data_IF_553274106277
#
_entry.id   IF_553274106277
#
_cell.length_a   1.000
_cell.length_b   1.000
_cell.length_c   1.000
_cell.angle_alpha   90.00
_cell.angle_beta   90.00
_cell.angle_gamma   90.00
#
_symmetry.space_group_name_H-M   'P 1'
#
loop_
_entity.id
_entity.type
_entity.pdbx_description
1 polymer ?
#
# COMPACT_ATOMS: atom_id res chain seq x y z
N UNK A 1 15.18 26.52 -49.95
CA UNK A 1 15.14 27.20 -48.73
C UNK A 1 14.67 26.02 -47.53
N UNK A 2 15.31 25.47 -46.92
CA UNK A 2 15.26 24.02 -46.24
C UNK A 2 14.93 24.89 -44.32
N UNK A 3 13.49 24.33 -44.31
CA UNK A 3 12.95 24.89 -42.69
C UNK A 3 14.43 23.86 -41.80
N UNK A 4 14.71 24.56 -40.60
CA UNK A 4 15.55 24.62 -39.36
C UNK A 4 14.83 23.25 -38.84
N UNK A 5 15.29 22.00 -39.29
CA UNK A 5 14.09 20.78 -38.05
C UNK A 5 14.77 21.03 -36.70
N UNK A 6 13.90 21.87 -36.27
CA UNK A 6 14.26 22.35 -34.54
C UNK A 6 13.78 20.81 -33.87
N UNK A 7 15.08 20.51 -32.75
CA UNK A 7 15.13 19.42 -32.11
C UNK A 7 13.61 19.39 -31.57
N UNK A 8 13.53 17.79 -31.73
CA UNK A 8 12.29 17.45 -30.80
C UNK A 8 12.63 17.92 -28.79
N UNK A 9 11.89 18.37 -28.43
CA UNK A 9 11.72 19.15 -27.14
C UNK A 9 12.07 17.69 -25.94
N UNK A 10 12.92 17.16 -25.13
CA UNK A 10 13.21 16.01 -24.85
C UNK A 10 11.68 15.87 -24.11
N UNK A 11 10.75 15.19 -24.24
CA UNK A 11 9.87 14.96 -23.20
C UNK A 11 9.28 13.34 -22.83
N UNK A 12 8.86 13.16 -21.68
CA UNK A 12 9.05 11.93 -20.82
C UNK A 12 7.49 11.76 -21.72
N UNK A 13 6.48 12.51 -22.93
CA UNK A 13 5.79 11.56 -23.69
C UNK A 13 6.06 11.51 -24.34
N UNK A 14 7.25 11.85 -25.04
CA UNK A 14 7.69 11.11 -26.38
C UNK A 14 8.60 10.29 -26.23
N UNK A 15 8.95 9.35 -24.97
CA UNK A 15 9.54 8.16 -24.83
C UNK A 15 8.79 6.98 -25.15
N UNK A 16 9.30 5.94 -25.70
CA UNK A 16 8.51 4.77 -25.95
C UNK A 16 8.03 4.22 -24.89
N UNK A 17 6.61 3.53 -24.94
CA UNK A 17 6.56 2.86 -23.49
C UNK A 17 7.32 1.83 -22.69
N UNK A 18 8.33 1.06 -23.57
CA UNK A 18 9.09 0.17 -23.40
C UNK A 18 10.05 0.97 -22.25
N UNK A 19 10.49 2.03 -22.51
CA UNK A 19 11.68 3.31 -21.95
C UNK A 19 11.01 3.48 -20.62
N UNK A 20 9.52 3.65 -20.65
CA UNK A 20 8.91 4.53 -19.63
C UNK A 20 8.81 3.04 -18.39
N UNK A 21 8.33 2.08 -19.29
CA UNK A 21 8.39 0.75 -18.55
C UNK A 21 9.90 0.35 -17.25
N UNK A 22 10.90 0.68 -18.60
CA UNK A 22 12.38 0.07 -17.70
C UNK A 22 12.57 1.25 -16.74
N UNK A 23 12.17 2.20 -16.98
CA UNK A 23 12.49 3.50 -15.59
C UNK A 23 11.71 3.49 -14.61
N UNK A 24 10.53 2.76 -14.99
CA UNK A 24 9.68 2.50 -13.53
C UNK A 24 9.71 1.11 -12.50
N UNK A 25 10.49 -0.32 -13.41
CA UNK A 25 11.00 -0.98 -13.15
C UNK A 25 12.06 -0.92 -12.57
N UNK A 26 12.51 0.05 -12.89
CA UNK A 26 14.13 -0.01 -12.65
C UNK A 26 14.78 -0.09 -10.76
N UNK A 27 15.68 -1.13 -10.48
CA UNK A 27 16.23 -1.34 -9.44
C UNK A 27 18.05 -1.35 -9.45
N UNK A 28 18.22 -0.58 -8.08
CA UNK A 28 19.48 -0.99 -8.02
C UNK A 28 19.89 -2.11 -7.63
N UNK A 29 21.48 -2.47 -7.46
CA UNK A 29 22.02 -3.32 -6.60
C UNK A 29 21.58 -4.19 -5.34
N UNK A 30 20.67 -3.56 -4.90
CA UNK A 30 20.10 -4.01 -3.09
C UNK A 30 18.52 -4.33 -3.66
N UNK A 31 17.74 -4.05 -4.87
CA UNK A 31 16.52 -4.70 -5.35
C UNK A 31 15.97 -3.27 -4.97
N UNK A 32 15.69 -2.43 -4.91
CA UNK A 32 15.34 -1.15 -4.52
C UNK A 32 15.31 -0.13 -5.61
N UNK A 33 13.80 0.25 -6.00
CA UNK A 33 13.51 0.68 -6.66
C UNK A 33 14.10 2.19 -6.29
N UNK A 34 14.66 2.47 -7.97
CA UNK A 34 15.28 3.89 -8.50
C UNK A 34 14.28 5.13 -7.75
N UNK A 35 13.21 4.68 -8.32
CA UNK A 35 11.93 5.76 -8.25
C UNK A 35 10.85 5.18 -6.99
N UNK A 36 11.16 6.22 -6.36
CA UNK A 36 10.35 5.96 -4.89
C UNK A 36 8.95 5.81 -6.03
N UNK A 37 7.84 5.54 -4.48
CA UNK A 37 6.72 5.45 -4.67
C UNK A 37 6.02 7.11 -5.44
N UNK A 38 6.42 7.66 -4.28
CA UNK A 38 5.81 9.15 -3.93
C UNK A 38 6.26 10.13 -5.92
N UNK A 39 7.68 9.51 -6.41
CA UNK A 39 7.72 10.33 -7.67
C UNK A 39 6.63 9.45 -8.57
N UNK A 40 6.79 8.37 -8.36
CA UNK A 40 5.82 7.93 -9.48
C UNK A 40 4.21 8.28 -9.56
N UNK A 41 4.04 8.35 -8.52
CA UNK A 41 3.11 8.94 -7.89
C UNK A 41 2.09 10.40 -8.61
N UNK A 42 3.38 10.93 -8.43
CA UNK A 42 3.31 12.38 -8.98
C UNK A 42 3.68 12.66 -10.52
N UNK A 43 4.27 11.54 -11.38
CA UNK A 43 4.72 11.72 -12.12
C UNK A 43 3.22 11.11 -13.37
N UNK A 44 2.45 10.18 -12.69
CA UNK A 44 1.15 9.57 -12.95
C UNK A 44 0.25 10.82 -12.91
N UNK A 45 0.08 11.67 -11.81
CA UNK A 45 -0.56 13.08 -11.79
C UNK A 45 -0.27 14.43 -12.85
N UNK A 46 1.08 14.22 -13.11
CA UNK A 46 0.98 15.39 -14.20
C UNK A 46 0.48 15.41 -15.20
N UNK A 47 -0.21 14.79 -16.17
CA UNK A 47 -0.90 14.19 -17.25
C UNK A 47 -0.97 13.05 -17.19
N UNK A 48 -2.49 12.86 -18.49
CA UNK A 48 -3.01 12.25 -19.00
C UNK A 48 -2.29 11.17 -19.85
N UNK A 49 -1.14 11.76 -20.52
CA UNK A 49 -0.61 10.91 -21.41
C UNK A 49 0.10 9.79 -20.57
N UNK A 50 1.03 10.48 -19.46
CA UNK A 50 1.65 9.64 -18.11
C UNK A 50 1.44 8.80 -17.81
N UNK A 51 0.03 8.99 -17.18
CA UNK A 51 -0.89 8.18 -16.48
C UNK A 51 -1.47 6.57 -17.09
N UNK A 52 -1.71 7.19 -18.57
CA UNK A 52 -1.49 5.83 -19.84
C UNK A 52 -0.67 4.95 -19.49
N UNK A 53 0.43 5.75 -20.14
CA UNK A 53 1.74 5.29 -20.86
C UNK A 53 1.99 4.33 -19.43
N UNK A 54 2.47 4.78 -18.53
CA UNK A 54 2.79 3.71 -17.16
C UNK A 54 2.05 2.94 -16.13
N UNK A 55 0.77 2.95 -17.20
CA UNK A 55 -0.31 2.19 -15.80
C UNK A 55 0.31 0.80 -15.73
N UNK A 56 0.55 0.11 -16.83
CA UNK A 56 0.55 -1.34 -16.88
C UNK A 56 1.57 -1.27 -16.21
N UNK A 57 3.07 -0.88 -16.37
CA UNK A 57 4.36 -0.56 -15.38
C UNK A 57 3.64 -0.44 -13.72
N UNK A 58 3.37 0.52 -13.62
CA UNK A 58 2.70 0.89 -12.08
C UNK A 58 2.06 -0.66 -11.59
N UNK A 59 0.65 -0.72 -12.42
CA UNK A 59 0.05 -1.56 -12.11
C UNK A 59 0.93 -2.83 -11.65
N UNK A 60 1.93 -3.27 -12.69
CA UNK A 60 2.39 -4.69 -12.15
C UNK A 60 3.52 -4.33 -11.10
N UNK A 61 4.22 -3.23 -10.74
CA UNK A 61 4.65 -3.15 -9.50
C UNK A 61 3.92 -3.03 -7.93
N UNK A 62 2.81 -2.63 -8.18
CA UNK A 62 2.08 -2.34 -6.95
C UNK A 62 0.89 -3.12 -6.43
N UNK A 63 0.79 -3.79 -7.81
CA UNK A 63 -0.74 -4.36 -7.62
C UNK A 63 -0.11 -5.97 -7.39
N UNK A 64 1.00 -6.49 -8.26
CA UNK A 64 0.88 -7.98 -8.59
C UNK A 64 1.40 -8.66 -7.32
N UNK A 65 1.44 -8.35 -6.09
CA UNK A 65 1.47 -8.61 -4.65
C UNK A 65 0.67 -8.06 -3.70
N UNK A 66 0.15 -8.81 -3.14
CA UNK A 66 -1.26 -7.58 -2.15
C UNK A 66 -1.18 -8.17 -0.77
N UNK A 67 -0.60 -7.12 0.24
CA UNK A 67 -0.61 -7.62 1.15
C UNK A 67 -1.95 -6.89 2.33
N UNK A 68 -2.17 -7.76 2.69
CA UNK A 68 -3.75 -6.73 3.32
C UNK A 68 -3.78 -7.45 5.06
N UNK A 69 -3.88 -6.57 6.27
CA UNK A 69 -4.78 -6.94 6.72
C UNK A 69 -6.33 -7.29 7.71
N UNK A 70 -6.34 -8.34 8.27
CA UNK A 70 -8.08 -8.86 8.90
C UNK A 70 -8.81 -8.00 9.15
N UNK A 71 -9.00 -6.85 8.42
CA UNK A 71 -9.60 -5.64 9.36
C UNK A 71 -10.51 -5.38 7.67
N UNK A 72 -11.84 -4.70 8.74
CA UNK A 72 -12.83 -4.56 7.40
C UNK A 72 -12.11 -3.08 6.55
N UNK A 73 -11.72 -2.18 7.06
CA UNK A 73 -11.22 -1.11 5.80
C UNK A 73 -9.94 -1.56 5.18
N UNK A 74 -9.15 -2.63 5.71
CA UNK A 74 -7.95 -3.56 4.93
C UNK A 74 -8.59 -4.70 3.67
N UNK A 75 -9.77 -5.21 4.21
CA UNK A 75 -10.22 -5.49 3.29
C UNK A 75 -11.38 -5.32 2.07
N UNK A 76 -11.99 -4.19 2.68
CA UNK A 76 -12.78 -3.49 1.96
C UNK A 76 -11.65 -2.69 0.71
N UNK A 77 -10.46 -2.64 1.09
CA UNK A 77 -9.50 -2.15 -0.38
C UNK A 77 -9.18 -3.37 -0.89
N UNK A 78 -9.13 -4.16 -0.27
CA UNK A 78 -8.96 -5.28 -1.29
C UNK A 78 -10.07 -5.65 -2.08
N UNK A 79 -11.25 -5.82 -1.97
CA UNK A 79 -12.65 -5.71 -2.72
C UNK A 79 -12.66 -4.34 -3.62
N UNK A 80 -12.34 -3.21 -3.25
CA UNK A 80 -12.55 -2.26 -4.19
C UNK A 80 -11.15 -2.43 -5.55
N UNK A 81 -10.12 -3.19 -5.26
CA UNK A 81 -9.10 -3.77 -5.92
C UNK A 81 -10.10 -4.64 -7.32
N UNK A 82 -10.63 -5.33 -6.55
CA UNK A 82 -11.07 -6.54 -7.06
C UNK A 82 -11.92 -6.47 -8.03
N UNK A 83 -12.61 -5.34 -7.48
CA UNK A 83 -13.80 -4.97 -8.58
C UNK A 83 -13.63 -4.07 -9.85
N UNK A 84 -12.43 -3.57 -9.84
CA UNK A 84 -12.00 -2.86 -10.49
C UNK A 84 -11.10 -3.15 -11.95
N UNK A 85 -12.01 -3.41 -12.67
CA UNK A 85 -11.31 -4.23 -13.83
C UNK A 85 -10.22 -4.06 -14.77
N UNK A 86 -9.99 -2.83 -14.37
CA UNK A 86 -8.18 -2.73 -14.98
C UNK A 86 -7.38 -3.15 -13.50
N UNK A 87 -7.77 -3.34 -12.35
CA UNK A 87 -6.56 -3.46 -11.23
C UNK A 87 -6.76 -5.06 -10.96
N UNK A 88 -7.99 -5.81 -11.19
CA UNK A 88 -8.14 -7.06 -10.63
C UNK A 88 -7.11 -8.28 -11.43
N UNK A 89 -7.09 -7.81 -12.59
CA UNK A 89 -5.86 -8.58 -13.54
C UNK A 89 -4.72 -8.78 -13.17
N UNK A 90 -4.15 -7.61 -12.80
CA UNK A 90 -2.98 -7.23 -12.09
C UNK A 90 -2.60 -8.38 -10.71
N UNK A 91 -3.22 -8.89 -9.69
CA UNK A 91 -3.09 -9.12 -8.42
C UNK A 91 -3.06 -10.41 -9.02
N UNK A 92 -1.90 -11.26 -8.68
CA UNK A 92 -1.51 -12.61 -8.29
C UNK A 92 -1.27 -13.31 -7.53
N UNK A 93 -1.17 -12.27 -6.24
CA UNK A 93 -0.63 -12.98 -4.82
C UNK A 93 -1.36 -12.15 -3.93
N UNK A 94 -2.29 -12.18 -3.16
CA UNK A 94 -2.62 -12.20 -1.97
C UNK A 94 -1.90 -12.99 -0.67
N UNK A 95 -1.75 -12.06 0.00
CA UNK A 95 -0.56 -12.17 1.73
C UNK A 95 -1.52 -11.61 3.05
N UNK A 96 -1.92 -12.20 3.61
CA UNK A 96 -3.05 -12.09 4.52
C UNK A 96 -1.94 -12.15 5.67
N UNK A 97 -2.26 -10.99 6.69
CA UNK A 97 -1.34 -10.62 8.02
C UNK A 97 -1.91 -11.61 9.08
N UNK A 98 -0.78 -12.17 10.22
CA UNK A 98 -1.24 -13.37 11.17
C UNK A 98 -2.47 -13.22 12.22
N UNK A 99 -3.04 -12.11 12.22
CA UNK A 99 -3.60 -11.85 13.02
C UNK A 99 -4.05 -10.55 13.74
N UNK A 100 -4.94 -10.46 13.71
CA UNK A 100 -5.73 -8.73 14.33
C UNK A 100 -4.49 -7.70 14.25
N UNK A 101 -5.08 -6.18 14.98
CA UNK A 101 -4.47 -5.30 14.94
C UNK A 101 -3.25 -5.83 16.07
N UNK A 102 -2.09 -5.94 15.77
CA UNK A 102 -1.62 -6.65 16.64
C UNK A 102 -0.63 -6.09 17.78
N UNK A 103 -0.74 -6.14 18.90
CA UNK A 103 0.35 -6.11 20.06
C UNK A 103 1.66 -5.41 19.34
N UNK A 104 2.33 -6.12 18.48
CA UNK A 104 3.55 -5.52 17.66
C UNK A 104 3.37 -4.56 16.91
N UNK A 105 1.91 -4.19 16.20
CA UNK A 105 1.66 -2.77 15.75
C UNK A 105 1.56 -1.60 17.70
N UNK A 106 1.70 -2.12 18.06
CA UNK A 106 1.67 -1.21 19.40
C UNK A 106 3.32 -1.05 19.64
N UNK A 107 4.34 -2.68 19.46
CA UNK A 107 5.43 -2.40 19.79
C UNK A 107 6.74 -1.78 18.90
N UNK A 108 5.66 -1.90 17.62
CA UNK A 108 6.49 -1.13 16.03
C UNK A 108 5.87 0.30 16.32
N UNK A 109 4.94 0.76 16.71
CA UNK A 109 4.32 2.06 17.22
C UNK A 109 4.62 2.50 18.60
N UNK A 110 5.55 1.50 19.42
CA UNK A 110 6.17 2.05 20.45
C UNK A 110 7.30 2.76 20.12
N UNK A 111 8.16 2.79 18.79
CA UNK A 111 9.68 3.52 18.03
C UNK A 111 9.64 5.12 18.07
N UNK A 112 8.24 5.82 17.93
CA UNK A 112 8.56 7.11 18.61
C UNK A 112 8.54 7.56 20.04
N UNK A 113 8.09 6.16 21.41
CA UNK A 113 8.36 6.60 22.25
C UNK A 113 9.49 7.04 22.75
N UNK A 114 10.43 7.00 22.47
CA UNK A 114 11.72 7.88 23.03
C UNK A 114 12.01 8.75 21.77
N UNK A 115 11.60 9.97 22.56
CA UNK A 115 12.41 11.47 22.14
C UNK A 115 13.80 10.69 22.79
N UNK A 116 14.62 11.25 22.34
CA UNK A 116 16.07 11.24 22.55
C UNK A 116 16.51 12.25 23.03
N UNK A 117 15.26 13.56 22.85
CA UNK A 117 15.32 14.28 24.17
C UNK A 117 13.73 14.97 24.07
N UNK A 118 13.34 14.52 25.34
CA UNK A 118 12.25 15.75 25.56
C UNK A 118 12.36 16.96 25.40
N UNK A 119 11.07 17.13 25.10
CA UNK A 119 10.95 19.25 24.74
C UNK A 119 9.81 19.32 24.69
N UNK A 120 8.93 18.25 24.31
CA UNK A 120 7.06 18.77 24.24
C UNK A 120 6.39 17.44 24.65
N UNK A 121 5.69 17.78 25.73
CA UNK A 121 4.75 17.01 26.27
C UNK A 121 3.77 16.29 25.84
N UNK A 122 3.37 17.15 24.94
CA UNK A 122 1.78 17.14 23.96
C UNK A 122 1.61 15.80 23.09
N UNK A 123 2.44 15.03 23.56
CA UNK A 123 2.45 13.49 22.08
C UNK A 123 2.46 12.50 23.24
N UNK A 124 2.62 12.74 24.20
CA UNK A 124 2.74 11.58 25.74
C UNK A 124 0.95 11.74 26.16
N UNK A 125 0.60 12.83 26.36
CA UNK A 125 -0.92 13.18 26.70
C UNK A 125 -1.95 12.85 25.73
N UNK A 126 -1.51 12.56 24.17
CA UNK A 126 -2.16 12.49 23.13
C UNK A 126 -2.55 11.21 23.30
N UNK A 127 -1.37 10.51 23.45
CA UNK A 127 -1.51 8.27 23.34
C UNK A 127 -2.86 8.61 24.77
N UNK A 128 -2.25 9.06 25.83
CA UNK A 128 -3.15 8.59 27.25
C UNK A 128 -4.68 9.46 27.29
N UNK A 129 -4.72 10.24 26.36
CA UNK A 129 -6.28 10.65 26.38
C UNK A 129 -7.28 10.37 25.24
N UNK A 130 -6.57 9.74 24.01
CA UNK A 130 -7.28 9.49 22.84
C UNK A 130 -6.80 8.02 22.16
N UNK A 131 -5.73 7.46 22.45
CA UNK A 131 -5.17 6.27 21.90
C UNK A 131 -5.95 5.41 22.28
N UNK A 132 -6.15 5.20 24.07
CA UNK A 132 -6.91 3.81 24.24
C UNK A 132 -7.96 3.12 23.82
N UNK A 133 -8.46 4.43 24.25
CA UNK A 133 -9.70 4.78 23.74
C UNK A 133 -10.22 4.20 22.41
N UNK A 134 -9.85 4.88 21.51
CA UNK A 134 -9.73 4.76 19.78
C UNK A 134 -8.82 3.22 19.53
N UNK A 135 -8.02 2.94 20.67
CA UNK A 135 -7.36 1.38 19.95
C UNK A 135 -8.53 0.33 20.09
N UNK A 136 -9.20 0.71 21.71
CA UNK A 136 -10.38 -0.23 22.11
C UNK A 136 -11.21 -0.50 21.32
N UNK A 137 -11.63 0.25 20.53
CA UNK A 137 -12.59 0.95 19.32
C UNK A 137 -12.65 -0.29 18.51
N UNK A 138 -11.27 0.00 17.69
CA UNK A 138 -10.76 -0.28 16.56
C UNK A 138 -10.73 -2.22 16.89
N UNK A 139 -10.68 -2.52 18.18
CA UNK A 139 -10.23 -3.77 18.52
C UNK A 139 -12.23 -4.40 18.22
N UNK A 140 -12.47 -3.76 19.06
CA UNK A 140 -13.84 -4.16 18.95
C UNK A 140 -14.34 -4.68 17.61
N UNK A 141 -14.55 -2.91 16.72
CA UNK A 141 -15.00 -3.14 15.79
C UNK A 141 -14.44 -4.25 14.77
N UNK A 142 -13.09 -4.71 15.13
CA UNK A 142 -12.45 -5.93 14.12
C UNK A 142 -12.97 -7.32 14.97
N UNK A 143 -13.47 -7.70 16.36
CA UNK A 143 -13.73 -8.67 16.73
C UNK A 143 -15.59 -8.50 16.00
N UNK A 144 -16.15 -7.82 16.26
CA UNK A 144 -17.32 -7.84 15.44
C UNK A 144 -17.23 -8.12 14.21
N UNK A 145 -16.55 -8.08 13.29
CA UNK A 145 -16.57 -7.96 11.98
C UNK A 145 -16.16 -10.01 11.40
N UNK A 146 -15.24 -10.10 12.72
CA UNK A 146 -14.92 -11.73 12.45
C UNK A 146 -16.15 -12.52 13.38
N UNK A 147 -16.65 -12.08 14.05
CA UNK A 147 -17.80 -12.87 14.83
C UNK A 147 -18.98 -12.78 13.58
N UNK A 148 -19.21 -11.37 13.04
CA UNK A 148 -20.56 -11.40 11.79
C UNK A 148 -20.21 -12.35 10.54
N UNK A 149 -19.36 -13.30 10.69
CA UNK A 149 -18.96 -13.68 9.11
C UNK A 149 -18.90 -13.04 7.94
N UNK A 150 -18.95 -12.07 8.08
CA UNK A 150 -18.35 -10.84 6.91
C UNK A 150 -17.20 -10.69 6.51
N UNK A 151 -16.24 -11.38 7.00
CA UNK A 151 -14.95 -10.95 7.13
C UNK A 151 -14.94 -12.17 5.75
N UNK A 152 -15.32 -13.08 5.99
CA UNK A 152 -14.84 -14.71 4.96
C UNK A 152 -15.71 -13.98 3.66
N UNK A 153 -17.21 -13.70 3.96
CA UNK A 153 -17.70 -13.53 2.68
C UNK A 153 -17.01 -12.38 1.83
N UNK A 154 -16.14 -10.92 2.68
CA UNK A 154 -16.15 -10.46 1.85
C UNK A 154 -14.26 -10.88 0.85
N UNK A 155 -13.41 -11.65 1.52
CA UNK A 155 -12.77 -12.64 0.84
C UNK A 155 -13.27 -13.53 -0.06
N UNK A 156 -13.88 -14.15 0.13
CA UNK A 156 -14.55 -15.41 -0.58
C UNK A 156 -14.88 -14.47 -1.68
N UNK A 157 -15.97 -13.23 -1.88
CA UNK A 157 -16.18 -12.15 -3.12
C UNK A 157 -14.74 -12.19 -3.80
N UNK A 158 -14.01 -11.31 -2.93
CA UNK A 158 -12.95 -10.79 -3.68
C UNK A 158 -11.92 -11.88 -4.38
N UNK A 159 -11.81 -12.80 -3.52
CA UNK A 159 -10.83 -14.03 -4.48
C UNK A 159 -12.00 -14.38 -5.57
N UNK A 160 -13.32 -14.70 -5.57
CA UNK A 160 -13.68 -14.75 -6.88
C UNK A 160 -13.24 -14.26 -8.22
N UNK A 161 -13.21 -12.63 -7.88
CA UNK A 161 -13.36 -11.38 -8.79
C UNK A 161 -11.98 -11.21 -9.09
N UNK A 162 -10.73 -11.75 -8.37
CA UNK A 162 -9.22 -12.04 -8.72
C UNK A 162 -9.16 -13.04 -9.66
N UNK A 163 -9.74 -12.71 -10.66
CA UNK A 163 -9.10 -13.75 -12.02
C UNK A 163 -8.01 -14.07 -11.97
N UNK A 164 -6.89 -13.48 -11.96
CA UNK A 164 -5.30 -13.65 -12.12
C UNK A 164 -4.87 -14.02 -10.62
N UNK A 165 -5.35 -14.62 -9.66
CA UNK A 165 -4.96 -14.68 -8.58
C UNK A 165 -4.19 -16.20 -8.22
N UNK A 166 -3.16 -16.27 -7.92
CA UNK A 166 -2.39 -17.97 -8.15
C UNK A 166 -2.23 -18.28 -6.84
N UNK A 167 -1.60 -17.03 -5.51
CA UNK A 167 -1.17 -17.73 -4.47
C UNK A 167 -1.78 -17.22 -3.52
N UNK A 168 -2.45 -17.62 -2.44
CA UNK A 168 -2.91 -16.55 -0.81
C UNK A 168 -1.82 -17.46 0.33
N UNK A 169 -1.38 -16.80 0.70
CA UNK A 169 -0.79 -17.48 2.43
C UNK A 169 -0.69 -16.14 3.32
N UNK A 170 -0.52 -16.50 4.65
CA UNK A 170 -0.41 -16.44 5.82
C UNK A 170 1.29 -16.07 6.16
N UNK A 171 1.30 -14.55 6.24
CA UNK A 171 2.61 -14.24 6.50
C UNK A 171 2.94 -13.26 7.59
N UNK A 172 4.14 -13.87 9.08
CA UNK A 172 4.34 -13.20 9.82
C UNK A 172 4.28 -11.87 9.90
N UNK A 173 4.33 -11.12 11.09
CA UNK A 173 4.50 -9.70 10.84
C UNK A 173 6.00 -9.14 10.56
N UNK A 174 6.78 -8.79 9.39
CA UNK A 174 7.81 -8.95 8.77
C UNK A 174 8.79 -7.81 10.17
N UNK A 175 9.64 -8.06 10.93
CA UNK A 175 10.75 -7.40 11.67
C UNK A 175 11.20 -6.29 10.93
N UNK A 176 11.73 -6.38 9.67
CA UNK A 176 12.33 -5.74 8.93
C UNK A 176 11.46 -4.38 8.04
N UNK A 177 11.61 -2.89 8.98
CA UNK A 177 10.59 -2.06 8.41
C UNK A 177 11.72 -1.26 7.35
N UNK A 178 12.89 -1.59 6.49
CA UNK A 178 13.39 -1.27 5.84
C UNK A 178 13.06 -1.47 4.13
N UNK A 179 12.21 -2.56 4.19
CA UNK A 179 11.70 -3.31 3.01
C UNK A 179 10.44 -2.77 3.05
N UNK A 180 10.01 -1.59 2.00
CA UNK A 180 8.63 -1.28 1.68
C UNK A 180 7.59 -2.16 1.40
N UNK A 181 8.29 -3.52 0.72
CA UNK A 181 7.71 -4.58 0.77
C UNK A 181 7.00 -5.57 1.53
N UNK A 182 7.87 -5.54 2.43
CA UNK A 182 7.70 -6.62 3.63
C UNK A 182 6.99 -5.69 4.66
N UNK A 183 7.55 -4.16 5.16
CA UNK A 183 6.84 -3.77 6.27
C UNK A 183 5.19 -3.74 6.32
N UNK A 184 5.17 -4.28 7.46
CA UNK A 184 3.30 -4.26 7.45
C UNK A 184 2.40 -2.97 7.61
N UNK A 185 3.73 -2.00 8.47
CA UNK A 185 3.25 -0.16 8.65
C UNK A 185 2.76 0.48 7.46
N UNK A 186 3.15 -0.25 5.95
CA UNK A 186 2.73 0.31 4.59
C UNK A 186 1.45 -0.59 3.89
N UNK A 187 0.95 -1.40 4.68
CA UNK A 187 0.32 -2.10 4.05
C UNK A 187 -1.02 -1.58 3.60
N UNK A 188 -1.94 -1.54 3.19
CA UNK A 188 -3.36 -0.45 2.83
C UNK A 188 -4.09 -1.04 4.16
N UNK A 189 -4.89 0.03 4.29
CA UNK A 189 -5.47 0.18 5.72
C UNK A 189 -4.93 0.93 6.89
N UNK A 190 -3.72 0.74 7.13
CA UNK A 190 -2.97 0.94 8.27
C UNK A 190 -3.01 2.73 8.42
N UNK A 191 -2.77 3.49 7.57
CA UNK A 191 -2.82 5.20 8.19
C UNK A 191 -4.63 5.57 8.43
N UNK A 192 -5.08 4.45 7.93
CA UNK A 192 -6.54 4.41 7.85
C UNK A 192 -7.08 4.20 9.40
N UNK A 193 -6.64 3.26 9.88
CA UNK A 193 -6.65 2.68 11.12
C UNK A 193 -5.91 3.41 12.09
N UNK A 194 -4.75 4.16 11.74
CA UNK A 194 -4.50 4.91 12.32
C UNK A 194 -4.75 6.16 13.16
N UNK A 195 -5.73 7.04 11.62
CA UNK A 195 -5.95 8.27 11.95
C UNK A 195 -7.68 7.73 12.74
N UNK A 196 -8.17 6.49 12.69
CA UNK A 196 -9.14 6.05 14.06
C UNK A 196 -8.86 6.15 15.32
N UNK A 197 -7.58 5.76 15.47
CA UNK A 197 -6.73 5.50 16.59
C UNK A 197 -6.80 6.89 17.19
N UNK A 198 -6.43 8.26 16.47
CA UNK A 198 -6.13 9.48 16.97
C UNK A 198 -5.36 10.29 15.75
#
# INVERSE_FOLDING_TARGET
MALPISKPDASLQSMPIEIMTIIIGATNLKHEFILSTDHICSLRSSCRALYLTTFDAFARRFFSTRRHMLSRTSLQCLFDIAQCPQLSTYVKEVVIGPGRINTELDTIMERPRRPMNAANGGQQQWWERRGEAGWQDVLDEQTRFEDSGELEEMLGEAFRMLGSLKNVHIDAYAADMHNDYACWTKTWGVKSILGQIG
#
